data_IF_072849597767
#
_entry.id   IF_072849597767
#
_cell.length_a   1.000
_cell.length_b   1.000
_cell.length_c   1.000
_cell.angle_alpha   90.00
_cell.angle_beta   90.00
_cell.angle_gamma   90.00
#
_symmetry.space_group_name_H-M   'P 1'
#
loop_
_entity.id
_entity.type
_entity.pdbx_description
1 polymer ?
#
# COMPACT_ATOMS: atom_id res chain seq x y z
N UNK A 1 10.18 2.47 29.22
CA UNK A 1 8.89 2.42 29.65
C UNK A 1 8.72 0.60 29.41
N UNK A 2 8.15 0.13 30.58
CA UNK A 2 8.19 -1.57 30.24
C UNK A 2 7.59 -1.84 29.09
N UNK A 3 8.01 -3.11 28.09
CA UNK A 3 7.46 -3.53 26.99
C UNK A 3 6.06 -4.01 27.54
N UNK A 4 4.97 -3.19 27.20
CA UNK A 4 3.49 -3.81 27.30
C UNK A 4 3.38 -4.83 26.08
N UNK A 5 3.31 -5.92 26.59
CA UNK A 5 2.94 -7.43 25.75
C UNK A 5 1.40 -6.82 25.63
N UNK A 6 0.68 -6.23 24.89
CA UNK A 6 -0.87 -6.13 24.14
C UNK A 6 -0.78 -7.90 24.20
N UNK A 7 -1.68 -8.59 24.51
CA UNK A 7 -2.26 -10.04 24.12
C UNK A 7 -2.58 -10.09 22.95
N UNK A 8 -2.72 -11.32 22.80
CA UNK A 8 -3.22 -11.62 20.75
C UNK A 8 -4.03 -10.81 20.39
N UNK A 9 -4.31 -10.16 19.48
CA UNK A 9 -5.28 -9.12 18.69
C UNK A 9 -6.29 -9.43 18.34
N UNK A 10 -7.59 -8.68 19.33
CA UNK A 10 -8.66 -8.89 18.22
C UNK A 10 -8.74 -9.01 16.50
N UNK A 11 -8.77 -10.29 15.95
CA UNK A 11 -9.34 -9.99 14.41
C UNK A 11 -10.28 -9.27 14.41
N UNK A 12 -11.29 -8.84 15.00
CA UNK A 12 -12.77 -8.85 14.93
C UNK A 12 -12.31 -7.19 15.20
N UNK A 13 -11.70 -6.81 15.57
CA UNK A 13 -11.88 -5.37 16.42
C UNK A 13 -11.54 -4.43 14.83
N UNK A 14 -12.20 -3.46 14.60
CA UNK A 14 -12.18 -2.52 13.43
C UNK A 14 -11.15 -1.61 13.80
N UNK A 15 -10.35 -1.33 14.68
CA UNK A 15 -9.22 -0.52 15.11
C UNK A 15 -8.07 -1.22 14.50
N UNK A 16 -8.16 -2.53 14.80
CA UNK A 16 -7.10 -3.53 14.47
C UNK A 16 -7.30 -3.92 13.31
N UNK A 17 -8.22 -4.13 12.09
CA UNK A 17 -8.37 -4.54 11.41
C UNK A 17 -8.10 -3.18 10.35
N UNK A 18 -8.70 -2.29 10.44
CA UNK A 18 -8.09 -0.92 9.85
C UNK A 18 -6.57 -0.06 9.57
N UNK A 19 -5.79 -0.39 11.37
CA UNK A 19 -4.50 -0.66 10.84
C UNK A 19 -3.96 -1.80 10.04
N UNK A 20 -4.16 -2.64 9.90
CA UNK A 20 -3.85 -3.70 9.26
C UNK A 20 -4.17 -3.57 7.74
N UNK A 21 -4.88 -3.32 7.45
CA UNK A 21 -5.33 -2.55 6.12
C UNK A 21 -4.27 -1.41 5.69
N UNK A 22 -3.78 -0.31 6.43
CA UNK A 22 -3.02 0.77 6.05
C UNK A 22 -1.17 0.11 6.11
N UNK A 23 -1.03 -1.08 6.90
CA UNK A 23 0.60 -1.46 6.73
C UNK A 23 0.35 -2.24 5.47
N UNK A 24 -1.02 -2.87 4.84
CA UNK A 24 -1.00 -3.15 3.58
C UNK A 24 -0.86 -2.74 2.48
N UNK A 25 -1.48 -1.20 2.77
CA UNK A 25 -1.44 -0.48 1.86
C UNK A 25 -0.11 0.06 1.37
N UNK A 26 0.74 0.44 3.00
CA UNK A 26 1.84 0.94 2.65
C UNK A 26 2.97 0.19 1.80
N UNK A 27 2.89 -1.32 2.21
CA UNK A 27 3.79 -2.26 1.70
C UNK A 27 3.48 -2.15 0.15
N UNK A 28 1.79 -2.42 -0.27
CA UNK A 28 1.59 -2.27 -1.97
C UNK A 28 2.35 -1.13 -2.76
N UNK A 29 2.22 0.43 -1.70
CA UNK A 29 2.83 1.19 -2.41
C UNK A 29 4.36 1.56 -2.20
N UNK A 30 5.14 0.77 -1.34
CA UNK A 30 6.64 0.91 -1.05
C UNK A 30 7.01 -0.18 -2.52
N UNK A 31 6.31 -1.19 -2.98
CA UNK A 31 6.76 -2.06 -3.68
C UNK A 31 6.44 -1.37 -5.10
N UNK A 32 4.94 -0.80 -5.27
CA UNK A 32 5.01 0.18 -6.34
C UNK A 32 6.32 0.94 -6.64
N UNK A 33 6.16 1.96 -5.72
CA UNK A 33 7.37 2.95 -5.58
C UNK A 33 8.65 2.10 -6.11
N UNK A 34 9.29 1.21 -5.11
CA UNK A 34 10.24 0.46 -5.76
C UNK A 34 10.49 0.19 -6.77
N UNK A 35 9.75 -0.80 -7.53
CA UNK A 35 9.98 -1.29 -8.50
C UNK A 35 9.70 -0.34 -9.95
N UNK A 36 8.60 0.74 -9.78
CA UNK A 36 8.58 1.52 -11.13
C UNK A 36 9.45 2.93 -11.20
N UNK A 37 9.98 3.28 -9.89
CA UNK A 37 11.24 4.33 -9.76
C UNK A 37 12.28 3.81 -10.60
N UNK A 38 12.69 2.20 -9.93
CA UNK A 38 14.32 1.46 -10.84
C UNK A 38 13.48 1.60 -12.48
N UNK A 39 12.61 0.85 -12.85
CA UNK A 39 12.04 0.61 -14.01
C UNK A 39 12.19 2.08 -14.80
N UNK A 40 12.02 2.78 -14.37
CA UNK A 40 11.39 4.29 -15.22
C UNK A 40 12.77 5.18 -14.98
N UNK A 41 13.93 4.61 -14.26
CA UNK A 41 14.92 5.30 -14.20
C UNK A 41 15.75 4.50 -15.47
N UNK A 42 15.49 3.23 -15.28
CA UNK A 42 16.55 2.38 -16.78
C UNK A 42 15.64 2.59 -17.52
N UNK A 43 14.85 2.97 -17.80
CA UNK A 43 14.21 3.24 -19.18
C UNK A 43 14.55 4.79 -20.02
N UNK A 44 15.01 5.55 -18.95
CA UNK A 44 15.94 6.55 -19.53
C UNK A 44 17.46 6.29 -19.92
N UNK A 45 18.28 4.74 -19.84
CA UNK A 45 19.23 4.41 -20.25
C UNK A 45 18.97 4.48 -21.78
N UNK A 46 20.05 3.36 -22.31
CA UNK A 46 19.95 2.84 -23.54
C UNK A 46 19.38 1.63 -23.86
N UNK A 47 18.02 1.22 -24.96
CA UNK A 47 17.67 0.35 -24.77
C UNK A 47 16.19 0.33 -24.27
N UNK A 48 15.45 1.42 -24.07
CA UNK A 48 13.91 1.78 -23.45
C UNK A 48 13.25 0.27 -23.87
N UNK A 49 12.35 0.26 -23.08
CA UNK A 49 11.39 -1.18 -22.68
C UNK A 49 9.87 -0.38 -23.39
N UNK A 50 9.76 -1.22 -24.72
CA UNK A 50 8.79 -0.54 -25.31
C UNK A 50 6.93 -0.44 -24.02
N UNK A 51 6.86 0.38 -24.34
CA UNK A 51 5.24 0.13 -23.76
C UNK A 51 5.32 0.36 -21.96
N UNK A 52 6.30 0.63 -21.35
CA UNK A 52 6.15 0.25 -19.69
C UNK A 52 5.33 0.82 -19.16
N UNK A 53 4.19 2.20 -19.60
CA UNK A 53 3.80 2.59 -19.13
C UNK A 53 2.18 1.68 -19.11
N UNK A 54 1.88 0.66 -20.31
CA UNK A 54 1.31 -0.53 -19.72
C UNK A 54 0.98 -1.22 -17.82
N UNK A 55 2.60 -1.25 -18.11
CA UNK A 55 2.81 -2.45 -16.35
C UNK A 55 2.31 -1.31 -15.19
N UNK A 56 3.18 0.13 -15.47
CA UNK A 56 2.83 1.42 -14.29
C UNK A 56 1.09 1.52 -14.20
N UNK A 57 1.30 1.67 -15.69
CA UNK A 57 -0.96 2.27 -15.16
C UNK A 57 -1.59 1.80 -14.67
N UNK A 58 -2.04 0.44 -15.01
CA UNK A 58 -2.64 -0.98 -14.24
C UNK A 58 -2.75 -0.66 -12.73
N UNK A 59 -1.12 -0.80 -12.72
CA UNK A 59 -0.95 -1.45 -11.50
C UNK A 59 -1.05 0.17 -10.12
N UNK A 60 -0.35 1.34 -10.81
CA UNK A 60 -1.04 2.71 -10.27
C UNK A 60 -2.41 2.63 -9.97
N UNK A 61 -3.46 2.35 -10.61
CA UNK A 61 -5.16 2.38 -10.63
C UNK A 61 -5.82 1.19 -9.52
N UNK A 62 -4.68 -0.03 -9.63
CA UNK A 62 -4.69 -0.85 -8.13
C UNK A 62 -4.54 -0.27 -6.67
N UNK A 63 -3.45 0.44 -7.23
CA UNK A 63 -3.19 1.61 -5.66
C UNK A 63 -4.16 2.41 -5.34
N UNK A 64 -4.77 3.18 -6.34
CA UNK A 64 -5.74 3.92 -5.86
C UNK A 64 -6.77 3.58 -5.42
N UNK A 65 -7.45 1.95 -6.19
CA UNK A 65 -8.74 1.39 -5.59
C UNK A 65 -8.31 0.89 -4.10
N UNK A 66 -6.85 0.39 -3.73
CA UNK A 66 -6.69 0.08 -2.32
C UNK A 66 -6.92 1.27 -1.49
N UNK A 67 -6.13 2.48 -1.96
CA UNK A 67 -6.23 3.70 -1.02
C UNK A 67 -7.91 3.95 -0.81
N UNK A 68 -8.72 4.18 -1.61
CA UNK A 68 -9.68 4.18 -1.50
C UNK A 68 -10.61 3.55 -0.38
N UNK A 69 -10.01 1.91 -0.77
CA UNK A 69 -10.94 0.87 0.01
C UNK A 69 -10.42 0.90 1.83
N UNK A 70 -9.15 1.60 1.60
CA UNK A 70 -9.08 1.63 3.20
C UNK A 70 -9.22 3.39 3.63
N UNK A 71 -9.43 3.94 2.90
CA UNK A 71 -10.13 5.18 3.27
C UNK A 71 -12.04 5.38 3.39
N UNK A 72 -12.57 3.99 2.91
CA UNK A 72 -13.91 3.90 2.96
C UNK A 72 -14.20 2.82 4.01
N UNK A 73 -13.10 2.06 4.78
CA UNK A 73 -13.63 1.35 5.63
C UNK A 73 -12.97 1.95 7.02
N UNK A 74 -12.50 3.22 6.83
CA UNK A 74 -11.85 3.81 8.02
C UNK A 74 -13.17 4.01 9.45
N UNK A 75 -13.12 2.95 10.74
CA UNK A 75 -13.81 3.06 11.74
C UNK A 75 -13.82 4.34 12.45
N UNK A 76 -15.45 4.56 12.77
CA UNK A 76 -15.68 5.72 13.53
C UNK A 76 -14.91 5.93 14.86
N UNK A 77 -14.75 6.98 15.39
CA UNK A 77 -14.15 7.61 16.45
C UNK A 77 -14.74 6.98 17.67
N UNK A 78 -14.11 6.59 18.54
CA UNK A 78 -15.22 6.03 19.88
C UNK A 78 -15.40 7.44 20.18
N UNK A 79 -16.74 7.77 20.93
CA UNK A 79 -17.50 8.70 21.98
C UNK A 79 -16.29 8.77 23.27
#
# INVERSE_FOLDING_TARGET
MPIRWYGPADPADPTYRHFARIVNLTLHAMVFAAVNSGLWFVQGMRHPWPHLEWLTLPWAALLLVHVSVVVMQRPAPEP
#
